data_IF_157121358706
#
_entry.id   IF_157121358706
#
_cell.length_a   1.000
_cell.length_b   1.000
_cell.length_c   1.000
_cell.angle_alpha   90.00
_cell.angle_beta   90.00
_cell.angle_gamma   90.00
#
_symmetry.space_group_name_H-M   'P 1'
#
loop_
_entity.id
_entity.type
_entity.pdbx_description
1 polymer ?
#
# COMPACT_ATOMS: atom_id res chain seq x y z
N UNK A 1 -32.05 -28.27 8.93
CA UNK A 1 -32.06 -26.77 9.25
C UNK A 1 -31.18 -25.85 10.12
N UNK A 2 -29.77 -26.80 10.77
CA UNK A 2 -29.24 -26.42 11.40
C UNK A 2 -27.75 -26.20 10.28
N UNK A 3 -27.47 -26.96 9.41
CA UNK A 3 -26.25 -26.72 8.52
C UNK A 3 -26.97 -25.19 7.81
N UNK A 4 -28.11 -24.54 7.49
CA UNK A 4 -28.60 -23.75 6.86
C UNK A 4 -28.14 -22.95 7.54
N UNK A 5 -28.85 -22.69 8.83
CA UNK A 5 -28.71 -21.59 10.27
C UNK A 5 -27.20 -21.27 9.87
N UNK A 6 -26.13 -22.15 10.14
CA UNK A 6 -24.90 -21.77 10.17
C UNK A 6 -24.39 -21.31 9.06
N UNK A 7 -24.73 -21.49 8.38
CA UNK A 7 -24.51 -20.88 6.58
C UNK A 7 -24.72 -19.83 6.55
N UNK A 8 -25.84 -19.58 6.89
CA UNK A 8 -26.43 -18.13 6.88
C UNK A 8 -26.10 -17.11 7.78
N UNK A 9 -25.48 -17.29 9.14
CA UNK A 9 -24.97 -16.79 10.00
C UNK A 9 -23.39 -16.52 9.83
N UNK A 10 -22.64 -17.57 8.79
CA UNK A 10 -21.17 -17.04 8.50
C UNK A 10 -21.73 -16.43 7.36
N UNK A 11 -22.35 -16.51 6.43
CA UNK A 11 -22.39 -15.21 5.46
C UNK A 11 -22.64 -13.61 5.66
N UNK A 12 -23.63 -13.81 6.91
CA UNK A 12 -23.63 -12.57 7.44
C UNK A 12 -22.73 -12.14 7.89
N UNK A 13 -21.58 -12.84 8.33
CA UNK A 13 -20.65 -12.03 9.18
C UNK A 13 -19.37 -11.92 7.78
N UNK A 14 -19.74 -12.91 7.16
CA UNK A 14 -18.27 -12.27 6.17
C UNK A 14 -18.82 -10.85 5.00
N UNK A 15 -20.25 -10.67 4.93
CA UNK A 15 -20.59 -9.09 4.18
C UNK A 15 -20.07 -7.96 5.23
N UNK A 16 -20.79 -8.47 6.86
CA UNK A 16 -20.11 -7.08 7.53
C UNK A 16 -18.46 -6.54 7.18
N UNK A 17 -18.06 -7.90 7.40
CA UNK A 17 -16.10 -8.19 7.81
C UNK A 17 -16.07 -6.95 6.32
N UNK A 18 -16.70 -7.20 5.31
CA UNK A 18 -16.32 -6.81 3.77
C UNK A 18 -16.69 -5.44 4.17
N UNK A 19 -18.16 -4.82 4.49
CA UNK A 19 -18.11 -3.47 4.76
C UNK A 19 -17.96 -2.64 5.54
N UNK A 20 -17.52 -3.66 6.78
CA UNK A 20 -16.43 -2.83 7.69
C UNK A 20 -15.15 -2.36 6.96
N UNK A 21 -14.51 -3.41 6.00
CA UNK A 21 -13.26 -3.36 6.01
C UNK A 21 -13.02 -2.19 4.96
N UNK A 22 -14.43 -2.07 3.73
CA UNK A 22 -14.26 -1.11 2.81
C UNK A 22 -14.65 0.52 2.90
N UNK A 23 -15.43 0.48 4.09
CA UNK A 23 -15.67 1.40 4.86
C UNK A 23 -14.56 2.11 5.80
N UNK A 24 -13.58 1.09 6.13
CA UNK A 24 -12.05 2.05 6.53
C UNK A 24 -10.96 1.91 5.51
N UNK A 25 -11.11 1.63 4.29
CA UNK A 25 -10.17 2.22 3.68
C UNK A 25 -10.83 3.36 2.94
N UNK A 26 -11.97 3.60 3.20
CA UNK A 26 -12.35 5.22 2.61
C UNK A 26 -11.84 5.98 3.56
N UNK A 27 -11.79 5.65 5.23
CA UNK A 27 -12.28 6.90 6.11
C UNK A 27 -10.61 7.25 6.19
N UNK A 28 -9.44 5.80 6.15
CA UNK A 28 -8.13 6.23 6.11
C UNK A 28 -7.96 7.43 5.09
N UNK A 29 -8.47 6.89 3.79
CA UNK A 29 -7.88 7.51 2.22
C UNK A 29 -8.00 9.32 2.84
N UNK A 30 -9.23 9.56 3.29
CA UNK A 30 -9.79 10.62 3.56
C UNK A 30 -8.67 11.27 4.53
N UNK A 31 -8.50 10.52 5.57
CA UNK A 31 -7.44 10.68 6.79
C UNK A 31 -5.66 11.27 5.62
N UNK A 32 -5.61 10.68 5.11
CA UNK A 32 -3.89 10.96 4.27
C UNK A 32 -4.41 11.69 3.24
N UNK A 33 -5.51 12.11 2.51
CA UNK A 33 -5.57 13.26 1.88
C UNK A 33 -5.70 14.59 2.59
N UNK A 34 -6.16 14.32 3.41
CA UNK A 34 -6.60 16.05 4.50
C UNK A 34 -4.83 16.43 4.81
N UNK A 35 -4.62 15.14 5.74
CA UNK A 35 -2.95 15.40 6.23
C UNK A 35 -2.27 15.82 5.05
N UNK A 36 -1.72 15.12 3.82
CA UNK A 36 -1.24 15.81 2.38
C UNK A 36 -1.50 17.15 1.95
N UNK A 37 -2.77 17.39 1.86
CA UNK A 37 -2.90 18.75 1.63
C UNK A 37 -2.89 19.52 2.76
N UNK A 38 -2.91 19.19 3.96
CA UNK A 38 -2.26 20.25 4.79
C UNK A 38 -0.99 20.72 5.07
N UNK A 39 0.11 19.70 4.43
CA UNK A 39 1.44 20.01 4.36
C UNK A 39 1.72 20.42 2.42
N UNK A 40 1.04 20.98 1.92
CA UNK A 40 1.28 21.03 0.51
C UNK A 40 0.05 22.41 0.44
N UNK A 41 -0.34 23.08 -0.80
CA UNK A 41 -0.57 23.74 -1.40
C UNK A 41 -1.65 23.12 -2.68
N UNK A 42 -1.10 22.06 -3.19
CA UNK A 42 -2.20 21.38 -3.99
C UNK A 42 -3.56 21.02 -3.55
N UNK A 43 -4.32 20.40 -4.39
CA UNK A 43 -5.74 19.50 -3.84
C UNK A 43 -5.59 18.13 -4.76
N UNK A 44 -6.37 17.31 -4.37
CA UNK A 44 -6.78 16.10 -5.03
C UNK A 44 -7.71 15.72 -6.28
N UNK A 45 -7.09 16.05 -6.98
CA UNK A 45 -8.28 15.20 -8.33
C UNK A 45 -8.34 14.13 -8.12
N UNK A 46 -9.69 13.50 -8.16
CA UNK A 46 -10.23 12.21 -7.73
C UNK A 46 -11.32 12.02 -9.37
N UNK A 47 -10.95 10.19 -9.84
CA UNK A 47 -11.45 9.93 -10.38
C UNK A 47 -11.68 8.74 -10.67
N UNK A 48 -13.29 8.32 -10.52
CA UNK A 48 -13.85 6.81 -10.48
C UNK A 48 -13.54 5.81 -11.77
N UNK A 49 -13.27 4.89 -11.54
CA UNK A 49 -12.83 3.89 -12.57
C UNK A 49 -13.78 2.38 -11.90
N UNK A 50 -14.12 1.70 -12.92
CA UNK A 50 -14.96 0.45 -12.69
C UNK A 50 -14.02 -0.71 -13.20
N UNK A 51 -14.35 -1.73 -12.30
CA UNK A 51 -13.53 -2.60 -12.45
C UNK A 51 -14.36 -3.64 -13.44
N UNK A 52 -13.89 -4.86 -14.33
CA UNK A 52 -14.51 -5.16 -15.20
C UNK A 52 -15.71 -6.70 -14.99
N UNK A 53 -15.31 -7.24 -14.02
CA UNK A 53 -16.40 -8.08 -12.74
C UNK A 53 -17.59 -6.95 -12.00
N UNK A 54 -16.87 -6.45 -11.45
CA UNK A 54 -18.14 -5.78 -10.47
C UNK A 54 -17.35 -4.60 -9.88
N UNK A 55 -17.83 -3.55 -9.08
CA UNK A 55 -17.41 -3.22 -8.49
C UNK A 55 -16.26 -2.11 -9.03
N UNK A 56 -15.46 -1.27 -8.71
CA UNK A 56 -14.47 -0.04 -8.47
C UNK A 56 -13.44 0.42 -7.88
N UNK A 57 -12.93 1.52 -8.84
CA UNK A 57 -12.36 2.41 -7.43
C UNK A 57 -12.23 3.59 -7.63
N UNK A 58 -11.41 4.15 -7.13
CA UNK A 58 -11.32 6.03 -7.16
C UNK A 58 -9.86 6.47 -6.84
N UNK A 59 -8.99 6.64 -7.77
CA UNK A 59 -7.57 7.13 -7.62
C UNK A 59 -7.84 8.70 -7.67
N UNK A 60 -6.98 8.75 -6.73
CA UNK A 60 -7.13 10.61 -6.15
C UNK A 60 -5.76 10.46 -6.05
N UNK A 61 -5.52 11.59 -7.25
CA UNK A 61 -4.06 12.64 -7.01
C UNK A 61 -4.04 13.51 -6.72
N UNK A 62 -2.72 14.34 -6.61
CA UNK A 62 -2.15 15.59 -5.92
C UNK A 62 -0.86 15.95 -6.73
N UNK A 63 -0.70 16.94 -7.01
CA UNK A 63 0.40 17.39 -7.41
C UNK A 63 0.65 19.03 -6.60
N UNK A 64 1.39 18.97 -5.93
CA UNK A 64 1.95 20.70 -5.59
C UNK A 64 3.17 21.27 -5.04
N UNK A 65 3.55 22.00 -4.05
CA UNK A 65 4.60 22.19 -3.91
C UNK A 65 5.82 20.83 -2.99
N UNK A 66 5.52 20.59 -2.49
CA UNK A 66 5.93 19.52 -1.31
C UNK A 66 6.00 18.09 -2.14
N UNK A 67 4.75 17.94 -2.64
CA UNK A 67 4.67 16.48 -3.56
C UNK A 67 4.64 16.93 -4.90
N UNK A 68 5.87 16.46 -5.54
CA UNK A 68 5.71 16.39 -6.87
C UNK A 68 4.42 15.59 -7.59
N UNK A 69 4.23 14.09 -7.18
CA UNK A 69 2.90 13.50 -6.93
C UNK A 69 2.53 12.78 -6.35
N UNK A 70 1.49 13.16 -5.41
CA UNK A 70 0.99 11.94 -4.72
C UNK A 70 -0.64 11.22 -4.58
N UNK A 71 -0.71 10.12 -4.76
CA UNK A 71 -1.57 8.95 -5.52
C UNK A 71 -2.30 8.38 -3.80
N UNK A 72 -3.47 8.61 -3.55
CA UNK A 72 -4.25 7.53 -2.79
C UNK A 72 -5.27 7.20 -3.17
N UNK A 73 -5.51 5.93 -3.85
CA UNK A 73 -6.47 5.26 -4.19
C UNK A 73 -7.08 4.27 -3.59
N UNK A 74 -8.26 4.45 -3.78
CA UNK A 74 -9.18 2.77 -2.91
C UNK A 74 -9.84 2.23 -4.44
N UNK A 75 -10.12 0.63 -3.91
CA UNK A 75 -10.65 -0.08 -4.47
C UNK A 75 -11.34 -1.46 -3.83
N UNK A 76 -12.76 -1.42 -4.19
CA UNK A 76 -13.99 -2.39 -3.75
C UNK A 76 -14.00 -3.39 -5.10
N UNK A 77 -13.26 -4.74 -5.44
CA UNK A 77 -13.97 -5.03 -6.73
C UNK A 77 -14.40 -6.57 -6.34
N UNK A 78 -14.84 -7.50 -6.97
CA UNK A 78 -15.32 -8.39 -6.86
C UNK A 78 -15.26 -9.23 -8.29
N UNK A 79 -15.12 -10.59 -8.91
CA UNK A 79 -14.81 -11.46 -9.95
C UNK A 79 -14.56 -12.52 -9.90
N UNK A 80 -14.22 -12.99 -11.52
CA UNK A 80 -13.63 -14.72 -11.29
C UNK A 80 -12.31 -14.70 -11.45
N UNK A 81 -11.35 -15.00 -10.98
CA UNK A 81 -9.70 -15.34 -11.27
C UNK A 81 -10.11 -16.60 -12.87
N UNK A 82 -9.25 -16.12 -13.72
CA UNK A 82 -8.80 -16.78 -14.92
C UNK A 82 -8.01 -17.99 -14.34
N UNK A 83 -8.16 -19.23 -15.37
CA UNK A 83 -8.12 -20.43 -15.24
C UNK A 83 -6.05 -20.41 -14.75
N UNK A 84 -5.79 -19.76 -15.50
CA UNK A 84 -4.36 -19.19 -15.11
C UNK A 84 -4.32 -19.18 -13.70
N UNK A 85 -5.24 -18.18 -13.05
CA UNK A 85 -4.39 -17.91 -11.46
C UNK A 85 -5.64 -18.60 -10.24
N UNK A 86 -6.17 -19.48 -11.25
CA UNK A 86 -7.07 -20.57 -9.96
C UNK A 86 -5.79 -21.47 -9.86
N UNK A 87 -6.46 -21.88 -8.24
CA UNK A 87 -5.05 -22.68 -7.85
C UNK A 87 -4.10 -22.33 -7.42
N UNK A 88 -3.29 -20.81 -7.85
CA UNK A 88 -2.25 -19.99 -7.76
C UNK A 88 -2.69 -19.14 -5.97
N UNK A 89 -4.25 -18.53 -6.20
CA UNK A 89 -4.68 -17.92 -4.79
C UNK A 89 -4.96 -18.81 -4.22
N UNK A 90 -5.04 -18.87 -2.74
CA UNK A 90 -5.44 -19.40 -1.87
C UNK A 90 -6.94 -19.17 -1.78
N UNK A 91 -7.94 -20.67 -1.89
CA UNK A 91 -9.20 -20.40 -1.20
C UNK A 91 -9.96 -20.81 -2.81
N UNK A 92 -9.40 -20.60 -3.89
CA UNK A 92 -9.99 -20.79 -5.05
C UNK A 92 -10.02 -22.19 -5.85
N UNK A 93 -9.68 -23.01 -4.97
CA UNK A 93 -9.30 -24.72 -5.32
C UNK A 93 -11.13 -25.21 -5.61
N UNK A 94 -11.94 -24.58 -5.25
CA UNK A 94 -13.63 -24.72 -5.47
C UNK A 94 -14.05 -23.71 -5.89
N UNK A 95 -13.80 -22.77 -5.88
CA UNK A 95 -14.46 -21.44 -6.82
C UNK A 95 -13.48 -20.64 -6.95
N UNK A 96 -13.84 -19.87 -8.44
CA UNK A 96 -12.49 -18.86 -8.86
C UNK A 96 -13.17 -17.44 -8.12
N UNK A 97 -14.21 -17.15 -7.75
CA UNK A 97 -14.35 -15.85 -6.90
C UNK A 97 -13.74 -15.85 -6.18
N UNK A 98 -13.94 -14.32 -6.44
CA UNK A 98 -13.26 -13.31 -4.79
C UNK A 98 -13.53 -11.84 -5.25
N UNK A 99 -13.47 -11.77 -4.06
CA UNK A 99 -13.54 -10.18 -3.33
C UNK A 99 -12.79 -9.43 -2.88
N UNK A 100 -11.96 -8.01 -2.84
CA UNK A 100 -11.36 -7.50 -2.52
C UNK A 100 -11.46 -6.05 -2.28
N UNK A 101 -10.82 -5.39 -1.64
CA UNK A 101 -10.80 -4.03 -1.16
C UNK A 101 -9.40 -3.69 -0.53
N UNK A 102 -8.85 -2.80 -0.83
CA UNK A 102 -7.88 -1.81 0.07
C UNK A 102 -7.70 -0.61 -0.78
N UNK A 103 -6.90 -0.14 -0.03
CA UNK A 103 -6.00 0.95 -0.25
C UNK A 103 -4.66 1.09 -0.44
N UNK A 104 -4.26 2.35 -1.52
CA UNK A 104 -2.89 1.97 -2.00
C UNK A 104 -2.37 3.22 -2.06
N UNK A 105 -1.45 4.03 -1.17
CA UNK A 105 -0.53 5.52 -1.58
C UNK A 105 0.96 5.43 -2.02
N UNK A 106 1.11 6.25 -2.77
CA UNK A 106 2.67 6.45 -3.47
C UNK A 106 2.63 7.81 -3.19
N UNK A 107 3.94 8.71 -2.21
CA UNK A 107 4.17 9.82 -2.44
C UNK A 107 5.83 9.94 -2.96
N UNK A 108 5.65 10.95 -4.00
CA UNK A 108 6.87 11.61 -4.48
C UNK A 108 6.82 13.29 -4.83
N UNK A 109 8.01 13.21 -3.83
CA UNK A 109 8.66 14.51 -3.14
C UNK A 109 8.92 15.38 -4.39
N UNK A 110 8.79 16.98 -4.34
CA UNK A 110 9.93 17.74 -5.30
C UNK A 110 11.47 17.77 -4.32
N UNK A 111 11.30 17.89 -3.29
CA UNK A 111 12.67 18.31 -2.40
C UNK A 111 13.26 16.20 -2.60
N UNK A 112 14.46 16.33 -2.93
CA UNK A 112 15.49 15.15 -2.83
C UNK A 112 15.32 14.90 -1.47
N UNK A 113 15.59 15.96 -0.50
CA UNK A 113 15.53 15.89 1.21
C UNK A 113 14.17 14.48 2.06
N UNK A 114 12.68 15.13 1.08
CA UNK A 114 12.41 14.39 2.04
C UNK A 114 12.15 12.43 1.08
N UNK A 115 12.02 11.63 1.93
CA UNK A 115 11.65 10.39 0.81
C UNK A 115 10.59 10.31 0.74
N UNK A 116 10.77 9.26 -0.74
CA UNK A 116 9.35 8.62 -1.10
C UNK A 116 8.86 7.61 -0.33
N UNK A 117 7.41 7.49 -0.03
CA UNK A 117 6.72 6.46 0.89
C UNK A 117 5.57 5.92 -0.01
N UNK A 118 5.75 4.18 0.41
CA UNK A 118 4.72 3.68 -0.43
C UNK A 118 3.83 2.89 1.15
N UNK A 119 2.61 2.69 1.34
CA UNK A 119 1.82 2.40 2.07
C UNK A 119 0.80 1.22 0.60
N UNK A 120 -0.12 0.07 1.57
CA UNK A 120 -0.54 -0.35 0.93
C UNK A 120 -1.73 -1.52 2.46
N UNK A 121 -2.84 -1.38 2.14
CA UNK A 121 -3.07 -2.39 2.85
C UNK A 121 -4.53 -3.16 2.31
N UNK A 122 -4.93 -4.50 2.59
CA UNK A 122 -6.11 -5.19 1.58
C UNK A 122 -6.73 -6.24 2.52
N UNK A 123 -7.74 -6.35 2.11
CA UNK A 123 -8.60 -7.26 2.54
C UNK A 123 -9.07 -8.13 1.37
N UNK A 124 -9.00 -9.33 1.40
CA UNK A 124 -9.26 -10.31 0.15
C UNK A 124 -10.23 -11.39 0.35
N UNK A 125 -11.08 -12.04 0.11
CA UNK A 125 -11.78 -13.09 0.27
C UNK A 125 -12.04 -13.61 -1.31
N UNK A 126 -11.77 -14.87 -0.58
CA UNK A 126 -12.09 -16.19 -1.51
C UNK A 126 -13.25 -17.13 -1.03
N UNK A 127 -13.09 -18.46 -0.98
CA UNK A 127 -12.80 -19.59 -0.15
C UNK A 127 -12.62 -19.49 1.35
N UNK A 128 -11.55 -18.33 1.66
CA UNK A 128 -11.12 -18.22 2.96
C UNK A 128 -10.80 -16.53 2.62
N UNK A 129 -9.98 -15.83 3.78
CA UNK A 129 -10.46 -14.64 3.88
C UNK A 129 -9.18 -14.23 4.65
N UNK A 130 -8.30 -12.82 4.35
CA UNK A 130 -7.09 -12.31 4.88
C UNK A 130 -6.94 -10.89 4.49
N UNK A 131 -6.07 -10.45 5.32
CA UNK A 131 -5.76 -9.12 5.43
C UNK A 131 -3.70 -9.58 4.66
N UNK A 132 -2.87 -8.10 3.98
CA UNK A 132 -2.44 -8.03 3.37
C UNK A 132 -1.88 -6.74 3.41
N UNK A 133 -0.70 -6.06 3.19
CA UNK A 133 -0.25 -5.16 3.35
C UNK A 133 0.82 -4.68 3.58
N UNK A 134 1.45 -3.42 3.91
CA UNK A 134 2.62 -2.84 4.39
C UNK A 134 2.69 -1.73 3.98
N UNK A 135 4.26 -1.10 4.43
CA UNK A 135 4.26 0.52 4.21
C UNK A 135 6.18 0.41 4.24
N UNK A 136 6.57 1.13 3.15
CA UNK A 136 8.14 1.40 3.02
C UNK A 136 8.48 2.45 2.80
N UNK A 137 9.76 3.04 3.26
CA UNK A 137 9.96 4.03 2.83
C UNK A 137 11.26 4.15 1.98
N UNK A 138 11.92 4.92 0.53
CA UNK A 138 12.89 4.95 -0.30
C UNK A 138 13.28 6.88 0.09
N UNK A 139 14.11 7.00 0.64
CA UNK A 139 15.20 8.11 0.51
C UNK A 139 16.03 8.23 -0.53
N UNK A 140 16.43 9.76 -1.03
CA UNK A 140 17.54 9.88 -1.94
C UNK A 140 18.46 9.78 -0.67
N UNK A 141 18.70 10.45 0.34
CA UNK A 141 20.03 10.17 1.13
C UNK A 141 19.42 9.96 2.40
N UNK A 142 19.90 8.80 2.97
CA UNK A 142 19.61 8.07 4.18
C UNK A 142 20.06 9.27 5.76
N UNK A 143 18.73 9.02 6.14
CA UNK A 143 18.73 10.11 7.49
C UNK A 143 18.18 8.91 8.14
N UNK A 144 19.44 8.67 9.46
CA UNK A 144 19.39 7.27 9.83
C UNK A 144 18.11 8.04 11.25
N UNK A 145 17.64 9.14 11.66
CA UNK A 145 16.64 9.94 12.60
C UNK A 145 15.41 9.80 12.33
N UNK A 146 15.35 9.73 10.56
CA UNK A 146 14.20 9.50 9.69
C UNK A 146 13.65 7.86 9.75
N UNK A 147 14.92 7.27 9.52
CA UNK A 147 14.76 5.29 9.25
C UNK A 147 14.61 5.00 10.68
N UNK A 148 14.54 5.70 12.11
CA UNK A 148 15.02 5.72 13.46
C UNK A 148 12.99 6.16 13.47
N UNK A 149 12.49 6.63 12.81
CA UNK A 149 11.28 7.38 13.13
C UNK A 149 9.84 6.54 12.58
N UNK A 150 10.50 5.92 11.49
CA UNK A 150 9.34 5.54 10.50
C UNK A 150 9.36 3.96 11.21
N UNK A 151 10.54 3.41 11.45
CA UNK A 151 10.68 1.94 11.56
C UNK A 151 9.84 2.23 13.38
N UNK A 152 9.59 2.96 14.36
CA UNK A 152 9.53 2.97 15.78
C UNK A 152 8.38 2.73 15.50
N UNK A 153 7.39 3.97 14.62
CA UNK A 153 5.92 3.65 14.50
C UNK A 153 5.83 2.77 13.93
N UNK A 154 6.19 1.97 13.04
CA UNK A 154 6.00 0.77 12.72
C UNK A 154 5.92 -0.65 13.66
N UNK A 155 6.88 -0.58 14.17
CA UNK A 155 7.02 -1.52 15.40
C UNK A 155 6.20 -1.03 16.38
N UNK A 156 5.90 -0.20 16.85
CA UNK A 156 5.04 0.26 18.11
C UNK A 156 3.48 -0.31 17.27
N UNK A 157 2.77 0.05 16.16
CA UNK A 157 1.80 -0.69 15.38
C UNK A 157 1.80 -2.02 15.61
N UNK A 158 2.99 -2.93 15.63
CA UNK A 158 3.33 -4.23 15.29
C UNK A 158 3.05 -5.30 17.01
N UNK A 159 3.43 -4.02 17.43
CA UNK A 159 3.99 -4.81 19.12
C UNK A 159 2.67 -4.56 19.88
N UNK A 160 1.52 -3.29 19.35
CA UNK A 160 0.39 -3.59 20.29
C UNK A 160 -0.31 -5.05 20.02
N UNK A 161 -0.63 -5.80 19.10
CA UNK A 161 -0.94 -7.22 18.40
C UNK A 161 -0.08 -8.11 18.72
N UNK A 162 1.30 -8.18 18.03
CA UNK A 162 1.94 -9.44 18.55
C UNK A 162 3.44 -8.93 18.42
N UNK A 163 4.17 -9.10 19.49
CA UNK A 163 5.69 -8.87 19.22
C UNK A 163 6.60 -9.55 18.55
N UNK A 164 6.45 -10.85 17.73
CA UNK A 164 6.81 -11.49 16.62
C UNK A 164 6.82 -10.74 15.23
N UNK A 165 5.52 -10.05 14.85
CA UNK A 165 4.87 -9.24 14.19
C UNK A 165 5.96 -8.09 13.79
N UNK A 166 6.43 -7.29 14.08
CA UNK A 166 7.71 -6.36 13.33
C UNK A 166 8.98 -6.91 13.05
N UNK A 167 10.03 -7.74 13.60
CA UNK A 167 10.88 -8.97 13.21
C UNK A 167 10.51 -9.46 11.70
N UNK A 168 9.49 -10.18 11.92
CA UNK A 168 9.00 -11.01 10.81
C UNK A 168 8.55 -9.92 9.87
N UNK A 169 7.39 -9.05 10.18
CA UNK A 169 7.24 -8.33 8.45
C UNK A 169 8.04 -7.57 8.07
N UNK A 170 9.30 -6.63 8.96
CA UNK A 170 10.31 -5.98 8.40
C UNK A 170 11.15 -7.27 7.21
N UNK A 171 11.38 -8.36 8.01
CA UNK A 171 12.18 -9.28 7.10
C UNK A 171 11.55 -9.51 5.73
N UNK A 172 10.55 -10.28 6.35
CA UNK A 172 9.79 -10.31 4.83
C UNK A 172 9.29 -8.72 3.92
N UNK A 173 9.61 -7.67 4.35
CA UNK A 173 10.24 -6.25 3.41
C UNK A 173 11.29 -5.79 3.16
N UNK A 174 12.19 -6.54 3.75
CA UNK A 174 13.51 -6.54 2.97
C UNK A 174 13.86 -7.50 1.97
N UNK A 175 13.47 -8.50 2.09
CA UNK A 175 13.30 -9.45 1.22
C UNK A 175 12.26 -9.37 -0.23
N UNK A 176 11.27 -8.49 0.41
CA UNK A 176 10.21 -8.42 -1.06
C UNK A 176 10.60 -7.05 -1.77
N UNK A 177 11.43 -6.42 -1.06
CA UNK A 177 12.05 -4.53 -2.03
C UNK A 177 13.25 -5.04 -2.24
N UNK A 178 14.01 -5.75 -2.77
CA UNK A 178 15.22 -6.26 -3.03
C UNK A 178 14.96 -6.46 -4.46
N UNK A 179 15.71 -5.33 -5.30
CA UNK A 179 16.60 -5.35 -6.65
C UNK A 179 17.74 -6.57 -7.37
N UNK A 180 16.91 -8.21 -7.43
CA UNK A 180 18.18 -8.93 -7.88
C UNK A 180 19.32 -8.36 -9.06
N UNK A 181 19.02 -7.57 -10.17
CA UNK A 181 19.28 -6.93 -10.94
C UNK A 181 20.44 -6.07 -10.95
N UNK A 182 20.27 -5.46 -9.57
CA UNK A 182 21.05 -4.26 -9.16
C UNK A 182 22.23 -4.42 -7.82
N UNK A 183 21.60 -5.79 -7.11
CA UNK A 183 22.13 -6.43 -5.69
C UNK A 183 21.60 -5.10 -5.25
N UNK A 184 21.10 -4.63 -4.71
CA UNK A 184 20.50 -3.77 -3.74
C UNK A 184 18.86 -3.47 -3.54
N UNK A 185 18.67 -2.75 -1.96
CA UNK A 185 17.51 -2.82 -1.49
C UNK A 185 16.54 -1.47 -2.21
N UNK A 186 15.28 -1.84 -2.60
CA UNK A 186 14.96 -0.25 -3.04
C UNK A 186 14.81 0.86 -2.18
N UNK A 187 15.06 0.67 -0.98
CA UNK A 187 15.19 1.83 0.21
C UNK A 187 15.20 1.40 2.01
N UNK A 188 15.24 2.09 2.48
CA UNK A 188 15.30 1.45 4.03
C UNK A 188 14.07 0.74 4.75
N UNK A 189 13.44 0.25 4.55
CA UNK A 189 12.34 -1.05 4.12
C UNK A 189 11.17 -0.33 4.76
N UNK A 190 10.39 -0.87 5.86
CA UNK A 190 9.15 -1.17 6.64
C UNK A 190 8.89 -2.44 7.12
N UNK A 191 7.72 -2.65 6.85
CA UNK A 191 6.93 -4.14 6.81
C UNK A 191 6.04 -4.03 5.60
N UNK A 192 6.31 -5.57 5.25
CA UNK A 192 5.37 -5.93 4.59
C UNK A 192 4.65 -7.64 5.49
N UNK A 193 3.44 -8.01 5.17
CA UNK A 193 2.83 -9.17 4.98
C UNK A 193 1.34 -9.46 4.95
N UNK A 194 1.03 -10.31 4.46
CA UNK A 194 0.81 -11.03 3.39
C UNK A 194 -0.35 -12.34 4.04
N UNK A 195 -1.41 -12.78 3.86
CA UNK A 195 -2.10 -13.78 4.46
C UNK A 195 -2.30 -13.96 5.72
N UNK A 196 -2.26 -12.24 6.42
CA UNK A 196 -2.46 -12.35 7.77
C UNK A 196 -4.22 -13.03 7.98
N UNK A 197 -4.68 -13.74 8.85
CA UNK A 197 -5.41 -13.90 9.05
C UNK A 197 -5.26 -15.36 10.64
N UNK A 198 -5.28 -14.86 11.83
CA UNK A 198 -5.43 -15.62 12.73
C UNK A 198 -6.62 -16.14 13.04
N UNK A 199 -7.59 -16.15 12.58
CA UNK A 199 -8.88 -17.21 13.06
C UNK A 199 -9.49 -15.40 14.00
N UNK A 200 -9.24 -14.67 14.37
CA UNK A 200 -9.54 -13.32 15.06
C UNK A 200 -9.51 -12.48 13.81
N UNK A 201 -10.71 -12.40 13.60
CA UNK A 201 -10.68 -10.91 12.69
C UNK A 201 -10.54 -9.71 12.84
N UNK A 202 -11.44 -9.57 14.26
CA UNK A 202 -11.72 -8.10 14.68
C UNK A 202 -9.98 -7.89 15.36
N UNK A 203 -9.23 -8.69 15.45
CA UNK A 203 -7.70 -8.19 16.12
C UNK A 203 -6.50 -7.94 15.01
N UNK A 204 -6.90 -8.82 13.85
CA UNK A 204 -6.50 -8.86 12.75
C UNK A 204 -6.51 -7.59 11.76
N UNK A 205 -7.87 -7.00 12.06
CA UNK A 205 -8.45 -6.00 11.39
C UNK A 205 -7.75 -4.49 12.12
N UNK A 206 -7.76 -4.70 13.42
CA UNK A 206 -7.45 -3.76 14.38
C UNK A 206 -5.92 -3.46 14.23
N UNK A 207 -5.10 -4.51 14.20
CA UNK A 207 -3.45 -4.58 13.51
C UNK A 207 -3.61 -3.82 12.04
N UNK A 208 -4.23 -4.09 11.28
CA UNK A 208 -4.64 -3.08 10.09
C UNK A 208 -4.62 -2.20 10.12
N UNK A 209 -5.45 -1.34 11.08
CA UNK A 209 -5.54 -0.15 11.33
C UNK A 209 -4.42 0.83 11.81
N UNK A 210 -3.98 0.22 13.19
CA UNK A 210 -2.85 0.88 13.49
C UNK A 210 -1.61 0.86 12.61
N UNK A 211 -1.67 0.20 11.99
CA UNK A 211 -0.33 0.25 10.51
C UNK A 211 -0.73 1.22 9.61
N UNK A 212 -2.34 1.31 9.65
CA UNK A 212 -1.98 2.72 8.75
C UNK A 212 -2.08 3.90 9.44
N UNK A 213 -2.88 4.11 10.40
CA UNK A 213 -2.63 5.39 11.47
C UNK A 213 -0.98 5.43 11.48
N UNK A 214 -0.12 4.79 12.55
CA UNK A 214 1.24 4.88 12.65
C UNK A 214 1.83 5.39 11.29
N UNK A 215 1.62 4.61 10.19
CA UNK A 215 2.19 5.10 8.90
C UNK A 215 1.76 6.42 8.74
N UNK A 216 0.42 7.06 8.32
CA UNK A 216 0.17 8.39 8.79
C UNK A 216 1.04 9.20 9.65
N UNK A 217 0.96 8.93 10.25
CA UNK A 217 1.64 9.58 11.63
C UNK A 217 3.61 9.77 11.04
N UNK A 218 3.65 8.65 10.78
CA UNK A 218 5.44 9.28 10.83
C UNK A 218 5.49 9.90 9.04
N UNK A 219 4.86 9.36 8.20
CA UNK A 219 4.90 10.13 6.66
C UNK A 219 4.71 11.85 7.30
N UNK A 220 3.69 12.23 8.12
CA UNK A 220 3.40 13.25 8.27
C UNK A 220 4.49 14.41 9.22
N UNK A 221 5.07 13.65 10.23
CA UNK A 221 6.50 13.95 10.81
C UNK A 221 7.44 14.12 9.90
N UNK A 222 7.99 13.26 9.21
CA UNK A 222 8.93 13.48 8.22
C UNK A 222 8.81 14.48 7.34
N UNK A 223 7.83 14.63 6.61
CA UNK A 223 7.60 15.64 5.53
C UNK A 223 7.87 17.07 6.04
N UNK A 224 7.08 17.53 6.98
CA UNK A 224 6.85 18.53 7.78
C UNK A 224 8.99 19.27 8.44
N UNK A 225 9.17 17.82 8.98
CA UNK A 225 10.72 18.26 9.04
C UNK A 225 11.86 18.85 7.88
N UNK A 226 11.38 18.13 6.95
CA UNK A 226 12.30 18.06 5.94
C UNK A 226 11.58 18.83 4.63
N UNK A 227 10.21 18.96 4.66
CA UNK A 227 9.85 19.75 3.55
C UNK A 227 10.39 21.45 2.61
N UNK A 228 10.90 22.18 3.63
CA UNK A 228 11.12 24.05 3.76
C UNK A 228 12.86 23.84 3.82
N UNK A 229 13.21 22.64 3.49
CA UNK A 229 14.58 22.77 3.31
C UNK A 229 14.83 22.62 1.84
N UNK A 230 16.13 23.26 1.73
CA UNK A 230 17.10 23.65 0.80
C UNK A 230 17.45 22.66 -0.24
N UNK A 231 17.63 22.41 -1.44
CA UNK A 231 18.30 21.35 -2.06
C UNK A 231 19.02 21.76 -3.21
N UNK A 232 20.07 21.20 -3.95
CA UNK A 232 20.49 21.55 -4.76
C UNK A 232 20.21 20.52 -6.36
N UNK A 233 20.89 21.38 -7.45
CA UNK A 233 20.52 20.57 -8.78
C UNK A 233 21.09 19.04 -8.64
N UNK A 234 22.30 18.85 -8.04
CA UNK A 234 22.75 17.67 -7.97
C UNK A 234 22.00 16.71 -7.35
N UNK A 235 21.51 17.30 -5.87
CA UNK A 235 20.94 16.59 -4.94
C UNK A 235 19.29 15.95 -6.18
N UNK A 236 19.00 16.91 -6.75
CA UNK A 236 17.70 16.37 -7.57
C UNK A 236 18.42 15.64 -8.21
N UNK A 237 19.07 15.42 -9.17
CA UNK A 237 19.34 14.37 -10.35
C UNK A 237 19.41 12.97 -9.57
N UNK A 238 20.11 12.91 -8.25
CA UNK A 238 20.45 11.99 -7.42
C UNK A 238 19.11 11.16 -7.35
N UNK A 239 17.81 12.49 -6.59
CA UNK A 239 16.80 11.60 -6.70
C UNK A 239 16.11 10.99 -7.92
N UNK A 240 16.36 11.29 -8.87
CA UNK A 240 15.77 11.12 -10.13
C UNK A 240 16.53 9.50 -10.84
N UNK A 241 17.68 9.46 -10.62
CA UNK A 241 18.52 8.36 -10.72
C UNK A 241 17.98 7.39 -9.66
N UNK A 242 17.41 7.07 -8.51
CA UNK A 242 16.63 6.55 -7.23
C UNK A 242 15.57 6.56 -7.40
N UNK A 243 14.47 6.97 -8.83
CA UNK A 243 13.61 6.88 -9.13
C UNK A 243 13.56 6.04 -10.00
N UNK A 244 14.32 5.65 -10.82
CA UNK A 244 14.73 4.62 -12.23
C UNK A 244 14.54 3.28 -10.99
N UNK A 245 15.39 3.40 -10.15
CA UNK A 245 15.83 1.82 -9.45
C UNK A 245 13.92 1.67 -8.79
N UNK A 246 13.86 2.83 -8.49
CA UNK A 246 11.91 2.75 -8.18
C UNK A 246 11.26 2.16 -9.27
N UNK A 247 11.55 2.47 -10.50
CA UNK A 247 10.49 2.49 -11.66
C UNK A 247 10.94 0.51 -11.98
N UNK A 248 12.34 0.58 -11.93
CA UNK A 248 12.56 -0.95 -12.44
C UNK A 248 11.75 -2.29 -11.78
N UNK A 249 12.03 -1.84 -10.22
CA UNK A 249 11.13 -2.74 -9.29
C UNK A 249 9.95 -2.81 -9.40
N UNK A 250 9.24 -1.68 -9.44
CA UNK A 250 7.80 -1.45 -9.86
C UNK A 250 7.80 -2.53 -11.02
N UNK A 251 7.95 -2.41 -12.10
CA UNK A 251 7.54 -2.86 -13.47
C UNK A 251 7.95 -4.42 -13.47
N UNK A 252 9.35 -4.58 -12.90
CA UNK A 252 9.83 -5.64 -13.17
C UNK A 252 9.50 -6.79 -11.93
N UNK A 253 9.37 -6.66 -10.39
CA UNK A 253 9.31 -7.34 -9.94
C UNK A 253 7.91 -7.16 -8.61
N UNK A 254 7.80 -6.07 -8.14
CA UNK A 254 6.48 -5.93 -7.82
C UNK A 254 5.35 -7.11 -8.47
N UNK A 255 4.47 -7.60 -7.54
CA UNK A 255 3.87 -9.28 -7.90
C UNK A 255 2.85 -8.37 -7.43
N UNK A 256 2.27 -7.00 -7.22
CA UNK A 256 1.09 -6.18 -7.08
C UNK A 256 0.72 -5.66 -8.19
N UNK A 257 1.97 -5.08 -9.07
CA UNK A 257 1.45 -4.49 -10.61
C UNK A 257 1.32 -5.34 -11.02
N UNK A 258 2.35 -6.58 -11.46
CA UNK A 258 2.04 -7.38 -12.50
C UNK A 258 0.71 -8.18 -12.16
N UNK A 259 0.60 -8.36 -11.30
CA UNK A 259 -1.02 -9.21 -10.90
C UNK A 259 -2.18 -8.13 -11.54
N UNK A 260 -1.82 -6.63 -11.54
CA UNK A 260 -2.93 -5.96 -11.46
C UNK A 260 -3.23 -5.77 -13.07
N UNK A 261 -1.79 -5.24 -13.40
CA UNK A 261 -2.22 -5.39 -15.21
C UNK A 261 -2.33 -6.86 -16.14
N UNK A 262 -1.97 -8.03 -15.29
CA UNK A 262 -2.45 -9.05 -16.19
C UNK A 262 -4.05 -9.67 -16.03
N UNK A 263 -4.65 -9.04 -14.81
CA UNK A 263 -5.87 -9.33 -14.47
C UNK A 263 -6.51 -8.46 -14.71
N UNK A 264 -6.45 -7.65 -15.54
CA UNK A 264 -7.39 -6.27 -16.27
C UNK A 264 -7.69 -5.28 -15.06
N UNK A 265 -7.10 -5.19 -14.55
CA UNK A 265 -7.22 -3.92 -13.36
C UNK A 265 -6.86 -2.38 -13.94
N UNK A 266 -7.10 -1.51 -13.47
CA UNK A 266 -7.16 0.23 -14.32
C UNK A 266 -5.70 0.38 -14.09
N UNK A 267 -4.97 0.47 -15.52
CA UNK A 267 -3.79 0.46 -16.12
C UNK A 267 -3.14 1.86 -15.37
N UNK A 268 -4.21 2.88 -15.20
CA UNK A 268 -4.06 4.31 -14.69
C UNK A 268 -3.92 4.20 -12.85
N UNK A 269 -4.76 3.33 -12.36
CA UNK A 269 -4.49 2.76 -11.09
C UNK A 269 -3.59 2.32 -10.44
N UNK A 270 -3.08 1.40 -11.20
CA UNK A 270 -1.85 0.82 -11.16
C UNK A 270 -0.95 1.19 -11.10
N UNK A 271 -0.39 2.17 -12.27
CA UNK A 271 0.94 2.60 -12.37
C UNK A 271 0.79 4.29 -12.19
N UNK A 272 -0.43 4.57 -11.21
CA UNK A 272 0.16 6.22 -10.34
C UNK A 272 1.15 6.23 -9.03
N UNK A 273 1.68 4.67 -9.07
CA UNK A 273 2.82 4.63 -8.17
C UNK A 273 3.76 5.05 -8.64
N UNK A 274 4.08 5.28 -10.16
CA UNK A 274 5.20 5.52 -10.99
C UNK A 274 5.70 6.94 -10.73
N UNK A 275 6.60 7.66 -10.24
CA UNK A 275 7.43 9.21 -10.14
C UNK A 275 6.64 9.68 -11.65
N UNK A 276 6.95 10.87 -11.06
CA UNK A 276 6.59 11.79 -12.65
C UNK A 276 8.15 11.72 -13.71
N UNK A 277 8.76 11.88 -13.18
CA UNK A 277 10.09 12.09 -13.87
C UNK A 277 11.43 10.81 -13.12
N UNK A 278 11.67 10.15 -14.07
CA UNK A 278 13.17 9.16 -13.67
C UNK A 278 13.94 9.29 -14.43
N UNK A 279 15.85 9.01 -14.14
CA UNK A 279 16.56 8.63 -15.12
C UNK A 279 17.39 7.74 -14.57
N UNK A 280 17.78 7.19 -15.82
CA UNK A 280 19.02 6.40 -15.83
C UNK A 280 20.23 6.65 -16.28
N UNK A 281 21.61 5.85 -15.63
CA UNK A 281 22.94 6.10 -15.78
C UNK A 281 23.45 4.84 -16.30
#
# INVERSE_FOLDING_TARGET
MEYRRQHKSIMENIEDKKTRAAQWFKDLRDQFCTSFMEADTGSFDRKSWKHKGSGGGEISVMKGEVFEKVGVNISTVSGEFSSEYRNKVKGTEKSPKYWASGISIVAHMNSPKVPAFHFNTRFLVTGQSWFGGGADMTPTFINQNDTKLFHSKLEKACQNHNKEYYPKFKKNCDEYFYLPHREEARGEGGIFFDHLNTGQWDKDFSFVKDVGINTLEAISQIVKKHKDQSWTLEEKEQQLIKRGRYVEFNLIWDKGTLFGLKTGGSTEAILMSMPPTAKWT
#
